data_IF_243865945623
#
_entry.id   IF_243865945623
#
_cell.length_a   1.000
_cell.length_b   1.000
_cell.length_c   1.000
_cell.angle_alpha   90.00
_cell.angle_beta   90.00
_cell.angle_gamma   90.00
#
_symmetry.space_group_name_H-M   'P 1'
#
loop_
_entity.id
_entity.type
_entity.pdbx_description
1 polymer ?
#
# COMPACT_ATOMS: atom_id res chain seq x y z
N UNK A 1 -4.84 9.12 8.12
CA UNK A 1 -6.31 8.15 7.67
C UNK A 1 -6.36 7.21 7.20
N UNK A 2 -6.82 5.99 7.78
CA UNK A 2 -6.53 4.70 7.03
C UNK A 2 -7.69 4.61 6.19
N UNK A 3 -7.94 3.75 5.05
CA UNK A 3 -8.57 3.33 4.25
C UNK A 3 -9.76 3.12 4.99
N UNK A 4 -10.50 3.25 5.56
CA UNK A 4 -11.68 3.73 6.19
C UNK A 4 -13.25 3.69 5.21
N UNK A 5 -12.86 4.13 4.39
CA UNK A 5 -13.77 5.14 3.50
C UNK A 5 -14.49 3.75 2.86
N UNK A 6 -14.02 2.87 2.02
CA UNK A 6 -14.29 1.91 1.53
C UNK A 6 -14.63 0.08 2.43
N UNK A 7 -15.32 0.63 3.36
CA UNK A 7 -15.59 -0.82 4.04
C UNK A 7 -16.94 -1.32 3.65
N UNK A 8 -17.83 0.17 3.07
CA UNK A 8 -19.48 -0.16 3.62
C UNK A 8 -20.06 -0.52 2.45
N UNK A 9 -19.66 -0.99 1.08
CA UNK A 9 -20.39 -1.21 -0.01
C UNK A 9 -19.84 -2.46 -0.87
N UNK A 10 -18.43 -2.85 -0.37
CA UNK A 10 -17.46 -4.13 -1.31
C UNK A 10 -17.92 -5.57 -1.36
N UNK A 11 -17.66 -6.09 -2.63
CA UNK A 11 -17.97 -7.72 -2.53
C UNK A 11 -16.96 -8.29 -1.49
N UNK A 12 -17.06 -9.08 -0.78
CA UNK A 12 -16.16 -9.68 0.43
C UNK A 12 -15.00 -9.99 -0.48
N UNK A 13 -14.82 -9.91 -1.54
CA UNK A 13 -13.32 -10.29 -1.85
C UNK A 13 -12.74 -9.25 -1.85
N UNK A 14 -13.61 -7.52 -2.24
CA UNK A 14 -13.05 -6.25 -1.84
C UNK A 14 -12.67 -5.92 -0.50
N UNK A 15 -13.97 -6.24 0.29
CA UNK A 15 -13.65 -6.17 1.53
C UNK A 15 -12.33 -6.46 2.24
N UNK A 16 -11.90 -8.02 1.73
CA UNK A 16 -10.46 -8.85 2.05
C UNK A 16 -9.45 -8.13 1.60
N UNK A 17 -9.52 -7.58 -0.01
CA UNK A 17 -8.35 -7.23 -0.40
C UNK A 17 -8.44 -5.41 0.88
N UNK A 18 -9.21 -4.79 0.91
CA UNK A 18 -9.06 -3.64 2.08
C UNK A 18 -8.24 -3.76 3.33
N UNK A 19 -8.64 -4.98 3.52
CA UNK A 19 -8.33 -5.50 5.18
C UNK A 19 -6.57 -5.42 4.79
N UNK A 20 -6.16 -6.73 3.62
CA UNK A 20 -5.00 -6.83 3.62
C UNK A 20 -3.99 -5.26 3.19
N UNK A 21 -4.60 -4.92 2.36
CA UNK A 21 -4.08 -3.60 2.11
C UNK A 21 -3.69 -2.65 3.67
N UNK A 22 -4.68 -2.49 3.95
CA UNK A 22 -4.29 -1.84 5.83
C UNK A 22 -3.52 -2.95 7.01
N UNK A 23 -3.52 -3.71 6.52
CA UNK A 23 -2.35 -4.52 7.06
C UNK A 23 -1.14 -4.03 6.92
N UNK A 24 -0.55 -4.28 5.39
CA UNK A 24 0.44 -3.76 4.50
C UNK A 24 1.18 -2.41 4.90
N UNK A 25 -0.36 -1.47 4.88
CA UNK A 25 0.07 -0.05 5.64
C UNK A 25 0.52 0.09 6.91
N UNK A 26 -0.21 -0.60 7.49
CA UNK A 26 0.12 -0.49 9.45
C UNK A 26 1.79 -1.05 9.38
N UNK A 27 2.21 -1.90 8.74
CA UNK A 27 3.54 -2.89 8.70
C UNK A 27 4.84 -1.83 8.36
N UNK A 28 4.31 -0.84 7.25
CA UNK A 28 5.07 -0.01 6.65
C UNK A 28 4.96 1.20 7.83
N UNK A 29 3.98 1.49 8.46
CA UNK A 29 3.83 2.45 9.57
C UNK A 29 4.72 2.13 10.35
N UNK A 30 5.02 0.92 11.22
CA UNK A 30 5.59 0.42 12.55
C UNK A 30 7.25 0.23 11.66
N UNK A 31 7.41 0.32 10.52
CA UNK A 31 8.68 0.02 10.07
C UNK A 31 9.43 1.83 10.46
N UNK A 32 8.68 2.38 9.75
CA UNK A 32 8.90 3.90 9.58
C UNK A 32 9.21 4.40 11.18
N UNK A 33 8.03 4.23 11.72
CA UNK A 33 8.25 4.57 13.40
C UNK A 33 9.49 3.27 14.13
N UNK A 34 10.09 2.91 13.33
CA UNK A 34 11.26 2.11 14.47
C UNK A 34 10.51 1.32 15.31
N UNK A 35 9.18 0.77 15.26
CA UNK A 35 8.49 0.01 16.20
C UNK A 35 8.85 -1.66 15.65
N UNK A 36 8.98 -1.68 14.42
CA UNK A 36 9.93 -2.82 13.44
C UNK A 36 10.73 -2.45 12.93
N UNK A 37 12.04 -3.39 13.37
CA UNK A 37 13.32 -2.70 12.54
C UNK A 37 13.60 -3.76 11.39
N UNK A 38 13.54 -3.61 10.39
CA UNK A 38 13.69 -4.12 9.38
C UNK A 38 15.09 -3.56 8.84
N UNK A 39 16.25 -4.21 8.24
CA UNK A 39 17.08 -3.98 6.99
C UNK A 39 16.18 -3.35 5.66
N UNK A 40 17.13 -3.33 4.85
CA UNK A 40 17.04 -2.75 3.38
C UNK A 40 16.43 -3.48 2.84
N UNK A 41 16.59 -4.79 3.00
CA UNK A 41 15.64 -5.83 2.01
C UNK A 41 14.65 -6.08 2.49
N UNK A 42 14.17 -5.99 3.85
CA UNK A 42 13.26 -6.05 4.42
C UNK A 42 12.05 -4.87 4.48
N UNK A 43 12.71 -3.77 3.87
CA UNK A 43 11.89 -2.51 3.75
C UNK A 43 11.43 -2.41 2.48
N UNK A 44 12.66 -3.08 1.68
CA UNK A 44 11.68 -3.46 0.01
C UNK A 44 10.55 -4.03 -0.48
N UNK A 45 10.79 -5.47 0.62
CA UNK A 45 9.77 -6.39 0.81
C UNK A 45 8.71 -5.82 0.98
N UNK A 46 8.61 -5.19 2.38
CA UNK A 46 7.20 -4.61 2.92
C UNK A 46 6.43 -3.53 1.88
N UNK A 47 7.32 -3.07 1.14
CA UNK A 47 6.98 -1.44 0.66
C UNK A 47 6.34 -2.30 -1.01
N UNK A 48 7.13 -3.89 -1.39
CA UNK A 48 6.14 -4.39 -2.67
C UNK A 48 4.81 -4.85 -2.29
N UNK A 49 4.98 -5.47 -0.86
CA UNK A 49 3.75 -5.92 -0.12
C UNK A 49 2.68 -5.32 -0.14
N UNK A 50 2.77 -4.17 0.29
CA UNK A 50 2.33 -3.05 0.08
C UNK A 50 1.42 -2.80 -1.23
N UNK A 51 2.47 -2.27 -2.24
CA UNK A 51 2.32 -1.96 -3.44
C UNK A 51 1.27 -3.13 -3.92
N UNK A 52 1.40 -4.35 -3.69
CA UNK A 52 0.70 -5.52 -4.60
C UNK A 52 -0.70 -5.44 -3.99
N UNK A 53 -0.90 -5.38 -2.63
CA UNK A 53 -2.04 -5.16 -1.91
C UNK A 53 -2.70 -3.93 -2.18
N UNK A 54 -2.25 -2.94 -2.84
CA UNK A 54 -3.16 -1.35 -2.92
C UNK A 54 -3.81 -1.90 -4.76
N UNK A 55 -2.31 -2.33 -5.70
CA UNK A 55 -2.84 -2.86 -6.88
C UNK A 55 -3.81 -3.68 -6.89
N UNK A 56 -4.07 -4.77 -6.32
CA UNK A 56 -5.36 -5.50 -5.94
C UNK A 56 -6.33 -5.34 -5.47
N UNK A 57 -6.43 -4.22 -4.05
CA UNK A 57 -7.23 -3.80 -4.23
C UNK A 57 -8.44 -3.45 -4.98
N UNK A 58 -7.40 -1.81 -5.70
CA UNK A 58 -8.16 -1.22 -6.78
C UNK A 58 -8.30 -2.14 -7.76
N UNK A 59 -8.01 -3.48 -8.24
CA UNK A 59 -8.48 -4.18 -9.59
C UNK A 59 -10.01 -5.12 -8.91
N UNK A 60 -10.19 -5.21 -7.81
CA UNK A 60 -11.31 -5.72 -7.25
C UNK A 60 -12.56 -4.72 -7.34
N UNK A 61 -12.03 -3.59 -6.69
CA UNK A 61 -13.04 -2.43 -6.58
C UNK A 61 -13.40 -1.78 -8.05
N UNK A 62 -12.70 -2.03 -8.80
CA UNK A 62 -13.38 -1.70 -10.43
C UNK A 62 -14.03 -3.45 -11.12
N UNK A 63 -13.75 -4.17 -11.25
CA UNK A 63 -14.51 -5.37 -11.42
C UNK A 63 -15.76 -5.23 -10.71
N UNK A 64 -15.36 -5.02 -9.24
CA UNK A 64 -16.96 -5.05 -8.47
C UNK A 64 -18.00 -3.47 -9.60
N UNK A 65 -17.03 -2.53 -9.76
CA UNK A 65 -17.58 -1.49 -10.64
C UNK A 65 -18.54 -1.95 -11.89
N UNK A 66 -17.74 -2.63 -12.40
CA UNK A 66 -17.79 -2.62 -14.04
C UNK A 66 -17.01 -1.88 -14.68
N UNK A 67 -16.36 -1.27 -14.00
CA UNK A 67 -15.47 -0.17 -14.95
C UNK A 67 -14.46 -0.64 -15.72
N UNK A 68 -14.41 -0.56 -17.12
CA UNK A 68 -13.49 -0.97 -17.62
C UNK A 68 -12.45 -0.37 -17.79
N UNK A 69 -10.65 -1.39 -18.52
CA UNK A 69 -9.43 -0.88 -18.32
C UNK A 69 -8.82 -0.84 -17.10
N UNK A 70 -7.41 -1.43 -17.87
CA UNK A 70 -6.49 -1.87 -16.31
C UNK A 70 -6.33 -0.77 -15.38
N UNK A 71 -6.38 -1.48 -14.08
CA UNK A 71 -5.60 -0.35 -13.16
C UNK A 71 -4.43 0.52 -13.53
N UNK A 72 -3.88 1.35 -14.18
CA UNK A 72 -2.42 2.29 -14.12
C UNK A 72 -1.58 1.69 -13.59
N UNK A 73 -1.04 0.76 -14.38
CA UNK A 73 0.60 0.19 -13.33
C UNK A 73 1.23 1.12 -13.46
N UNK A 74 1.39 2.19 -12.20
CA UNK A 74 2.21 3.26 -11.15
C UNK A 74 3.51 3.02 -12.00
N UNK A 75 4.12 2.95 -13.04
CA UNK A 75 5.35 2.69 -13.64
C UNK A 75 5.91 4.32 -13.00
N UNK A 76 6.87 3.71 -12.58
CA UNK A 76 7.95 4.53 -11.71
C UNK A 76 7.42 5.53 -10.09
N UNK A 77 7.04 4.69 -9.33
CA UNK A 77 7.02 5.26 -8.33
C UNK A 77 8.63 4.93 -7.49
N UNK A 78 9.74 4.87 -8.46
CA UNK A 78 11.07 5.07 -8.56
C UNK A 78 11.76 6.23 -8.16
N UNK A 79 10.75 7.14 -7.30
CA UNK A 79 11.53 8.02 -6.40
C UNK A 79 12.20 7.73 -5.05
N UNK A 80 13.75 7.48 -5.23
CA UNK A 80 14.31 7.28 -3.76
C UNK A 80 13.20 7.93 -2.97
N UNK A 81 12.91 7.21 -1.48
CA UNK A 81 12.78 8.36 0.07
C UNK A 81 13.98 8.48 0.29
N UNK A 82 14.43 10.15 -0.35
CA UNK A 82 15.05 11.14 -0.04
C UNK A 82 14.99 11.03 1.47
N UNK A 83 16.52 10.48 1.76
CA UNK A 83 16.91 10.27 3.41
C UNK A 83 16.82 11.88 3.73
N UNK A 84 16.26 11.82 4.86
CA UNK A 84 15.92 13.25 5.70
C UNK A 84 17.34 13.45 6.15
N UNK A 85 17.84 13.44 5.77
CA UNK A 85 19.23 13.85 6.48
C UNK A 85 20.01 15.28 5.53
N UNK A 86 19.32 16.14 6.21
CA UNK A 86 20.07 17.34 5.88
C UNK A 86 19.35 18.10 6.94
N UNK A 87 19.92 17.64 7.99
CA UNK A 87 19.91 19.60 8.77
C UNK A 87 21.61 18.91 9.50
N UNK A 88 22.36 19.66 9.01
CA UNK A 88 23.49 20.41 9.49
C UNK A 88 23.94 21.75 9.01
N UNK A 89 25.18 22.83 9.58
CA UNK A 89 24.58 23.09 10.70
C UNK A 89 23.93 24.23 10.83
#
# INVERSE_FOLDING_TARGET
>A
MAFQVIEVLGDAATVEAAHDLNRKLWHLEWCVRGLVHVDEAGWDNAYQAFRRARTDYYARGRDELQVPGAVPTLASDDRPMVGIDQEDP
#
